data_IF_232979034569
#
_entry.id   IF_232979034569
#
_cell.length_a   1.000
_cell.length_b   1.000
_cell.length_c   1.000
_cell.angle_alpha   90.00
_cell.angle_beta   90.00
_cell.angle_gamma   90.00
#
_symmetry.space_group_name_H-M   'P 1'
#
loop_
_entity.id
_entity.type
_entity.pdbx_description
1 polymer ?
#
# COMPACT_ATOMS: atom_id res chain seq x y z
N UNK A 1 -0.30 -47.81 -44.68
CA UNK A 1 0.37 -47.11 -43.64
C UNK A 1 -0.64 -46.35 -43.43
N UNK A 2 -1.32 -45.85 -42.41
CA UNK A 2 -2.38 -45.25 -41.81
C UNK A 2 -1.71 -43.95 -40.69
N UNK A 3 -1.07 -42.83 -41.41
CA UNK A 3 -0.83 -41.58 -40.93
C UNK A 3 -1.14 -41.06 -39.81
N UNK A 4 -1.22 -41.14 -38.41
CA UNK A 4 -2.06 -40.68 -37.06
C UNK A 4 -1.56 -39.54 -37.09
N UNK A 5 -2.49 -38.08 -37.29
CA UNK A 5 -2.30 -36.99 -36.80
C UNK A 5 -2.59 -36.84 -35.63
N UNK A 6 -1.59 -36.37 -34.80
CA UNK A 6 -1.69 -36.11 -33.57
C UNK A 6 -1.95 -34.35 -33.42
N UNK A 7 -2.98 -33.76 -33.06
CA UNK A 7 -3.31 -32.68 -32.94
C UNK A 7 -2.87 -32.25 -31.24
N UNK A 8 -1.83 -31.33 -31.46
CA UNK A 8 -1.03 -30.78 -30.39
C UNK A 8 -1.91 -29.33 -29.85
N UNK A 9 -3.41 -29.52 -29.22
CA UNK A 9 -3.99 -28.65 -28.28
C UNK A 9 -3.14 -27.58 -27.58
N UNK A 10 -2.41 -26.60 -27.85
CA UNK A 10 -1.98 -25.61 -27.54
C UNK A 10 -3.51 -24.94 -26.75
N UNK A 11 -3.22 -25.15 -25.16
CA UNK A 11 -3.64 -24.55 -24.55
C UNK A 11 -3.01 -23.48 -24.60
N UNK A 12 -3.27 -22.17 -24.49
CA UNK A 12 -3.61 -20.86 -24.21
C UNK A 12 -4.03 -20.18 -22.91
N UNK A 13 -3.47 -20.42 -21.97
CA UNK A 13 -3.60 -19.85 -20.89
C UNK A 13 -3.66 -18.21 -20.85
N UNK A 14 -5.16 -18.00 -21.85
CA UNK A 14 -5.62 -16.19 -21.63
C UNK A 14 -5.53 -15.77 -20.24
N UNK A 15 -4.16 -15.33 -19.65
CA UNK A 15 -4.44 -14.31 -18.12
C UNK A 15 -5.50 -13.21 -19.01
N UNK A 16 -6.77 -13.40 -17.90
CA UNK A 16 -7.48 -12.51 -17.59
C UNK A 16 -7.78 -11.20 -17.77
N UNK A 17 -5.74 -11.01 -17.05
CA UNK A 17 -5.32 -9.55 -16.70
C UNK A 17 -4.63 -9.41 -18.16
N UNK A 18 -4.58 -8.41 -18.64
CA UNK A 18 -4.41 -7.74 -20.13
C UNK A 18 -3.37 -6.74 -18.87
N UNK A 19 -3.42 -6.19 -17.55
CA UNK A 19 -2.22 -5.29 -16.78
C UNK A 19 -2.46 -5.91 -15.40
N UNK A 20 -0.90 -6.05 -14.80
CA UNK A 20 -0.50 -6.60 -13.70
C UNK A 20 -1.34 -5.48 -12.33
N UNK A 21 -1.61 -5.91 -12.15
CA UNK A 21 -1.82 -5.65 -10.16
C UNK A 21 -1.43 -4.67 -9.87
N UNK A 22 -0.18 -4.71 -9.94
CA UNK A 22 0.61 -3.69 -9.10
C UNK A 22 0.91 -2.40 -9.56
N UNK A 23 0.91 -1.68 -8.19
CA UNK A 23 0.86 0.34 -8.33
C UNK A 23 -0.33 0.36 -7.96
N UNK A 24 -0.66 1.63 -8.47
CA UNK A 24 -1.80 2.46 -7.43
C UNK A 24 -3.14 2.62 -8.28
N UNK A 25 -4.33 2.04 -7.23
CA UNK A 25 -5.67 2.30 -8.06
C UNK A 25 -6.60 3.13 -6.66
N UNK A 26 -7.70 3.47 -7.76
CA UNK A 26 -8.59 4.40 -7.25
C UNK A 26 -9.94 3.89 -7.68
N UNK A 27 -10.93 4.36 -5.94
CA UNK A 27 -12.07 3.94 -6.78
C UNK A 27 -12.64 5.58 -6.06
N UNK A 28 -13.98 5.88 -5.97
CA UNK A 28 -15.14 6.46 -5.47
C UNK A 28 -16.24 5.98 -5.43
N UNK A 29 -16.96 6.19 -4.08
CA UNK A 29 -18.16 5.51 -3.18
C UNK A 29 -18.68 6.97 -2.66
N UNK A 30 -19.85 6.75 -2.72
CA UNK A 30 -20.81 7.58 -1.58
C UNK A 30 -20.88 7.13 -0.26
N UNK A 31 -20.72 7.52 0.89
CA UNK A 31 -21.03 7.00 1.84
C UNK A 31 -21.83 7.72 2.82
N UNK A 32 -23.15 7.19 3.74
CA UNK A 32 -24.55 7.98 4.25
C UNK A 32 -23.73 9.03 5.81
N UNK A 33 -22.40 8.73 5.97
CA UNK A 33 -22.17 9.40 7.75
C UNK A 33 -21.22 10.45 7.14
N UNK A 34 -20.30 9.78 5.82
CA UNK A 34 -18.98 10.41 5.42
C UNK A 34 -19.04 11.45 4.10
N UNK A 35 -20.28 11.25 3.36
CA UNK A 35 -20.37 11.38 2.16
C UNK A 35 -19.27 11.38 0.91
N UNK A 36 -19.26 11.91 -0.03
CA UNK A 36 -18.13 11.12 -1.15
C UNK A 36 -16.52 11.23 -0.88
N UNK A 37 -16.31 9.91 -0.53
CA UNK A 37 -15.09 9.22 -0.19
C UNK A 37 -14.11 8.81 -1.47
N UNK A 38 -12.94 9.13 -1.26
CA UNK A 38 -11.96 8.57 -2.34
C UNK A 38 -11.05 7.20 -1.29
N UNK A 39 -11.37 6.48 -2.01
CA UNK A 39 -10.78 4.89 -1.67
C UNK A 39 -9.06 4.80 -2.49
N UNK A 40 -8.07 4.37 -2.03
CA UNK A 40 -6.54 4.33 -2.87
C UNK A 40 -5.94 2.98 -2.32
N UNK A 41 -5.94 2.27 -3.16
CA UNK A 41 -5.53 0.68 -3.19
C UNK A 41 -3.87 1.06 -3.53
N UNK A 42 -3.42 0.78 -2.82
CA UNK A 42 -1.64 0.75 -3.15
C UNK A 42 -1.05 -1.39 -2.97
N UNK A 43 -1.00 -1.75 -4.30
CA UNK A 43 -0.22 -2.81 -4.62
C UNK A 43 0.99 -3.09 -5.28
N UNK A 44 1.81 -3.71 -3.84
CA UNK A 44 3.21 -4.11 -4.37
C UNK A 44 3.46 -5.16 -4.50
N UNK A 45 4.42 -5.91 -5.28
CA UNK A 45 5.27 -7.49 -5.35
C UNK A 45 4.00 -8.58 -4.01
N UNK A 46 3.94 -7.77 -3.03
CA UNK A 46 3.61 -9.32 -1.79
C UNK A 46 2.43 -8.61 -0.43
N UNK A 47 2.21 -7.11 -0.54
CA UNK A 47 1.51 -6.33 0.39
C UNK A 47 0.66 -5.34 -0.67
N UNK A 48 -0.47 -5.59 0.48
CA UNK A 48 -1.61 -4.69 -0.32
C UNK A 48 -2.33 -3.72 0.61
N UNK A 49 -2.72 -2.65 0.07
CA UNK A 49 -3.55 -1.87 1.37
C UNK A 49 -4.29 -0.89 0.47
N UNK A 50 -5.38 -0.67 0.96
CA UNK A 50 -6.70 -0.19 0.88
C UNK A 50 -7.72 1.31 1.69
N UNK A 51 -7.56 2.52 1.45
CA UNK A 51 -7.55 3.51 2.43
C UNK A 51 -8.72 3.89 2.23
N UNK A 52 -9.58 4.60 2.44
CA UNK A 52 -10.91 5.37 2.79
C UNK A 52 -10.69 6.56 3.17
N UNK A 53 -11.21 7.98 2.71
CA UNK A 53 -10.71 9.31 3.28
C UNK A 53 -11.84 9.86 2.49
N UNK A 54 -12.32 11.05 2.99
CA UNK A 54 -12.74 11.95 2.35
C UNK A 54 -12.61 12.83 1.27
N UNK A 55 -13.39 12.59 0.13
CA UNK A 55 -12.79 13.58 -0.97
C UNK A 55 -12.18 15.13 -0.95
N UNK A 56 -13.33 15.73 -0.14
CA UNK A 56 -13.38 16.97 -0.17
C UNK A 56 -11.52 17.55 0.95
N UNK A 57 -11.74 16.94 1.89
CA UNK A 57 -10.84 17.52 3.12
C UNK A 57 -9.79 16.88 3.68
N UNK A 58 -9.38 15.24 2.84
CA UNK A 58 -8.79 13.88 3.19
C UNK A 58 -9.15 13.83 4.78
N UNK A 59 -9.96 13.98 5.25
CA UNK A 59 -10.73 13.57 6.77
C UNK A 59 -10.83 11.86 6.62
N UNK A 60 -9.24 11.16 6.91
CA UNK A 60 -9.59 9.57 6.88
C UNK A 60 -10.85 8.96 7.94
N UNK A 61 -10.86 7.99 7.32
CA UNK A 61 -12.26 7.05 7.33
C UNK A 61 -11.73 6.01 7.89
N UNK A 62 -11.06 5.03 6.82
CA UNK A 62 -10.38 3.36 7.42
C UNK A 62 -9.51 3.39 6.49
N UNK A 63 -8.86 2.19 6.88
CA UNK A 63 -7.53 1.51 6.26
C UNK A 63 -7.55 0.35 6.59
N UNK A 64 -7.60 -0.99 5.57
CA UNK A 64 -6.89 -2.12 5.83
C UNK A 64 -5.82 -2.94 4.91
N UNK A 65 -5.40 -3.63 5.38
CA UNK A 65 -4.24 -4.01 4.41
C UNK A 65 -3.30 -5.66 5.15
N UNK A 66 -2.49 -5.89 3.97
CA UNK A 66 -1.66 -7.32 4.56
C UNK A 66 -1.34 -7.67 2.95
N UNK A 67 -1.19 -9.38 3.33
CA UNK A 67 0.21 -9.64 2.00
C UNK A 67 -1.14 -10.31 1.65
N UNK A 68 -1.52 -9.94 -0.11
CA UNK A 68 -2.22 -10.33 -1.09
C UNK A 68 -2.21 -11.35 -1.65
N UNK A 69 -2.92 -12.11 -2.39
CA UNK A 69 -2.83 -13.13 -3.83
C UNK A 69 -3.64 -12.57 -4.98
N UNK A 70 -3.34 -13.49 -5.93
CA UNK A 70 -4.36 -13.63 -6.84
C UNK A 70 -4.37 -14.71 -7.82
N UNK A 71 -5.40 -15.29 -8.07
CA UNK A 71 -5.40 -16.48 -8.48
C UNK A 71 -6.89 -16.74 -9.79
N UNK A 72 -6.37 -16.37 -11.08
CA UNK A 72 -7.59 -16.57 -11.75
C UNK A 72 -8.61 -14.94 -11.36
N UNK A 73 -9.70 -15.05 -11.36
CA UNK A 73 -10.55 -14.10 -10.56
C UNK A 73 -10.67 -14.27 -9.01
N UNK A 74 -10.14 -14.43 -8.17
CA UNK A 74 -10.10 -14.36 -6.71
C UNK A 74 -8.61 -14.07 -6.34
N UNK A 75 -9.04 -12.75 -5.61
CA UNK A 75 -8.45 -12.05 -4.96
C UNK A 75 -7.84 -11.89 -3.78
N UNK A 76 -6.71 -12.60 -2.64
CA UNK A 76 -6.77 -12.97 -1.29
C UNK A 76 -6.25 -11.70 -0.64
N UNK A 77 -6.98 -11.66 0.64
CA UNK A 77 -6.12 -10.36 1.62
C UNK A 77 -5.71 -10.88 3.01
N UNK A 78 -4.76 -11.53 3.58
CA UNK A 78 -4.25 -11.87 4.85
C UNK A 78 -4.15 -10.70 5.38
N UNK A 79 -5.34 -10.57 6.08
CA UNK A 79 -5.10 -8.96 6.91
C UNK A 79 -4.17 -9.06 8.13
N UNK A 80 -3.35 -7.94 8.05
CA UNK A 80 -2.61 -8.10 9.14
C UNK A 80 -2.74 -6.60 10.05
N UNK A 81 -3.75 -5.44 9.62
CA UNK A 81 -4.37 -4.62 9.96
C UNK A 81 -5.63 -4.19 9.35
N UNK A 82 -6.10 -3.88 10.51
CA UNK A 82 -7.91 -3.08 9.75
C UNK A 82 -8.21 -2.04 10.96
N UNK A 83 -8.58 -0.88 10.76
CA UNK A 83 -8.31 0.19 11.46
C UNK A 83 -10.27 0.01 11.91
N UNK A 84 -10.85 -0.57 11.67
CA UNK A 84 -11.93 -0.18 11.96
C UNK A 84 -12.76 -1.85 12.56
N UNK A 85 -11.93 -2.47 12.30
CA UNK A 85 -12.66 -4.01 12.12
C UNK A 85 -11.51 -4.87 12.60
N UNK A 86 -11.06 -4.70 13.73
CA UNK A 86 -9.84 -5.61 14.69
C UNK A 86 -9.88 -6.93 14.83
N UNK A 87 -11.37 -7.48 14.70
CA UNK A 87 -11.34 -8.67 14.45
C UNK A 87 -10.97 -9.59 13.37
N UNK A 88 -10.72 -8.73 12.07
CA UNK A 88 -10.13 -8.94 11.08
C UNK A 88 -8.82 -9.53 10.90
N UNK A 89 -8.24 -8.83 11.59
CA UNK A 89 -6.50 -8.99 11.95
C UNK A 89 -6.07 -10.98 12.23
N UNK A 90 -5.43 -11.44 11.28
CA UNK A 90 -5.17 -12.31 11.20
C UNK A 90 -5.81 -13.61 10.34
N UNK A 91 -7.00 -13.00 10.04
CA UNK A 91 -8.11 -13.84 8.83
C UNK A 91 -7.40 -13.73 7.30
N UNK A 92 -8.22 -14.47 6.70
CA UNK A 92 -8.20 -14.24 4.94
C UNK A 92 -9.31 -13.58 4.65
N UNK A 93 -9.39 -13.13 3.84
CA UNK A 93 -10.36 -12.09 2.94
C UNK A 93 -10.26 -12.66 1.46
N UNK A 94 -11.54 -13.13 1.11
CA UNK A 94 -11.61 -13.22 -0.41
C UNK A 94 -12.67 -12.22 -1.36
N UNK A 95 -12.32 -11.95 -2.58
CA UNK A 95 -12.98 -10.77 -3.12
C UNK A 95 -12.69 -11.51 -4.79
N UNK A 96 -13.94 -11.38 -5.48
CA UNK A 96 -13.78 -11.45 -6.73
C UNK A 96 -13.56 -10.01 -7.28
N UNK A 97 -12.93 -10.54 -8.47
CA UNK A 97 -12.26 -8.64 -9.14
C UNK A 97 -12.56 -9.19 -10.78
N UNK A 98 -13.21 -8.05 -11.05
CA UNK A 98 -13.48 -9.03 -12.51
C UNK A 98 -12.79 -7.08 -13.62
N UNK A 99 -12.00 -7.40 -14.22
CA UNK A 99 -11.55 -6.90 -15.06
C UNK A 99 -12.53 -5.41 -15.85
N UNK A 100 -11.93 -4.44 -15.91
CA UNK A 100 -13.01 -3.36 -16.23
C UNK A 100 -12.30 -2.64 -17.64
N UNK A 101 -12.96 -1.53 -18.32
CA UNK A 101 -11.95 -1.22 -19.51
C UNK A 101 -10.96 -0.05 -18.40
N UNK A 102 -10.87 0.37 -17.29
CA UNK A 102 -9.57 1.47 -16.57
C UNK A 102 -9.36 0.44 -15.60
N UNK A 103 -9.46 -0.58 -15.35
CA UNK A 103 -9.04 -1.14 -14.20
C UNK A 103 -9.70 -2.72 -13.76
N UNK A 104 -10.28 -2.30 -12.24
CA UNK A 104 -11.16 -3.88 -12.02
C UNK A 104 -12.28 -3.66 -11.18
N UNK A 105 -13.51 -4.26 -11.30
CA UNK A 105 -14.15 -4.32 -10.40
C UNK A 105 -13.94 -4.97 -9.10
N UNK A 106 -14.17 -4.71 -7.48
CA UNK A 106 -13.61 -5.65 -6.69
C UNK A 106 -15.04 -5.92 -5.88
N UNK A 107 -15.76 -6.95 -5.48
CA UNK A 107 -17.02 -7.59 -5.29
C UNK A 107 -16.28 -7.97 -3.47
N UNK A 108 -16.58 -8.45 -2.34
CA UNK A 108 -18.14 -7.04 -1.80
C UNK A 108 -18.35 -6.35 -1.64
N UNK A 109 -16.48 -5.33 -1.85
CA UNK A 109 -16.54 -4.00 -1.97
C UNK A 109 -17.55 -3.25 -2.63
N UNK A 110 -18.00 -3.41 -3.29
CA UNK A 110 -18.77 -2.74 -4.58
C UNK A 110 -17.66 -1.56 -5.26
N UNK A 111 -16.30 -1.70 -5.33
CA UNK A 111 -16.00 -0.67 -5.82
C UNK A 111 -15.47 -0.70 -7.49
N UNK A 112 -15.27 -0.07 -7.89
CA UNK A 112 -14.42 -0.10 -9.36
C UNK A 112 -13.68 0.70 -8.91
N UNK A 113 -11.93 0.36 -9.86
CA UNK A 113 -10.86 1.04 -9.16
C UNK A 113 -10.41 0.96 -10.55
N UNK A 114 -9.74 2.29 -10.66
CA UNK A 114 -9.45 2.62 -12.02
C UNK A 114 -8.12 2.77 -11.50
N UNK A 115 -6.54 2.60 -12.40
CA UNK A 115 -5.17 2.77 -12.56
C UNK A 115 -4.77 4.12 -12.66
N UNK A 116 -3.95 4.63 -11.25
CA UNK A 116 -3.33 5.73 -10.64
C UNK A 116 -2.11 5.76 -11.80
N UNK A 117 -1.07 4.30 -11.40
CA UNK A 117 -0.14 4.22 -12.05
C UNK A 117 0.27 2.59 -11.86
N UNK A 118 1.24 2.26 -12.49
CA UNK A 118 1.58 0.92 -12.62
C UNK A 118 2.59 0.27 -12.08
N UNK A 119 3.12 1.41 -10.55
CA UNK A 119 4.09 1.32 -10.35
C UNK A 119 5.60 1.72 -10.91
N UNK A 120 5.80 2.59 -11.66
CA UNK A 120 6.65 3.45 -12.45
C UNK A 120 6.25 4.44 -12.59
N UNK A 121 7.28 5.64 -12.32
CA UNK A 121 8.31 5.61 -12.21
C UNK A 121 8.54 5.40 -10.12
N UNK A 122 9.35 4.80 -9.85
CA UNK A 122 9.17 4.45 -8.49
C UNK A 122 10.60 3.99 -7.95
N UNK A 123 11.73 4.61 -7.67
CA UNK A 123 12.78 4.44 -6.89
C UNK A 123 12.48 3.69 -5.46
N UNK A 124 11.25 3.82 -4.98
CA UNK A 124 11.60 3.07 -3.78
C UNK A 124 10.02 2.21 -3.40
N UNK A 125 9.23 2.16 -5.16
CA UNK A 125 8.17 1.23 -4.96
C UNK A 125 7.94 -0.13 -4.52
N UNK A 126 7.04 -0.57 -3.66
CA UNK A 126 7.27 -1.54 -3.05
C UNK A 126 6.71 -1.56 -1.03
N UNK A 127 6.90 -2.87 -0.88
CA UNK A 127 6.57 -2.50 0.77
C UNK A 127 7.78 -2.52 1.54
N UNK A 128 8.10 -2.12 2.86
CA UNK A 128 9.20 -1.98 3.74
C UNK A 128 8.64 -1.54 5.43
N UNK A 129 9.68 -2.61 5.58
CA UNK A 129 9.49 -2.53 7.10
C UNK A 129 10.41 -1.43 7.59
N UNK A 130 10.54 -0.78 8.91
CA UNK A 130 11.03 -0.25 9.82
C UNK A 130 11.75 -0.81 10.42
N UNK A 131 13.95 -1.24 9.91
CA UNK A 131 14.40 -1.99 10.78
C UNK A 131 15.71 -1.05 11.71
N UNK A 132 15.55 0.27 11.69
CA UNK A 132 16.54 1.04 12.03
C UNK A 132 15.90 2.27 12.49
N UNK A 133 16.18 3.21 13.20
CA UNK A 133 15.83 4.47 13.60
C UNK A 133 17.56 4.98 14.53
N UNK A 134 17.91 6.31 13.94
CA UNK A 134 19.00 7.20 14.62
C UNK A 134 18.30 7.31 16.21
N UNK A 135 18.98 7.07 17.00
CA UNK A 135 18.80 8.17 18.39
C UNK A 135 20.19 7.90 18.84
N UNK A 136 20.36 9.26 19.57
CA UNK A 136 21.97 9.64 20.11
C UNK A 136 22.93 9.62 19.57
N UNK A 137 22.97 9.64 17.93
CA UNK A 137 23.97 9.88 17.19
C UNK A 137 24.31 8.21 16.33
N UNK A 138 23.96 7.35 17.24
CA UNK A 138 23.80 5.60 16.54
C UNK A 138 22.02 5.02 16.34
N UNK A 139 22.59 4.24 15.28
CA UNK A 139 21.22 3.67 14.61
C UNK A 139 21.41 2.78 15.23
N UNK A 140 19.60 2.71 16.16
CA UNK A 140 19.45 1.18 17.13
C UNK A 140 18.46 0.53 16.44
N UNK A 141 18.79 -0.20 15.70
CA UNK A 141 18.35 -1.89 15.11
C UNK A 141 17.06 -2.29 15.91
N UNK A 142 15.80 -2.04 14.92
CA UNK A 142 14.19 -2.40 15.64
C UNK A 142 14.34 -4.27 14.69
N UNK A 143 14.05 -5.30 15.80
CA UNK A 143 13.39 -6.38 15.12
C UNK A 143 12.18 -6.29 14.15
N UNK A 144 12.03 -6.60 13.34
CA UNK A 144 10.70 -7.09 12.54
C UNK A 144 10.31 -8.37 12.49
N UNK A 145 10.88 -8.93 13.59
CA UNK A 145 9.60 -10.25 13.72
C UNK A 145 8.76 -10.11 15.09
N UNK A 146 8.62 -9.27 15.71
CA UNK A 146 7.88 -9.18 16.52
C UNK A 146 6.77 -8.68 15.93
N UNK A 147 5.61 -8.96 16.69
CA UNK A 147 3.98 -8.26 16.34
C UNK A 147 3.86 -6.88 15.68
N UNK A 148 4.84 -6.16 16.78
CA UNK A 148 4.71 -4.41 16.46
C UNK A 148 5.21 -4.13 14.81
N UNK A 149 4.61 -3.83 14.04
CA UNK A 149 5.06 -3.27 12.87
C UNK A 149 4.93 -1.75 12.37
N UNK A 150 5.97 -1.64 11.79
CA UNK A 150 6.00 -0.15 11.09
C UNK A 150 5.97 -0.11 9.65
N UNK A 151 5.33 -0.11 9.05
CA UNK A 151 5.34 -0.28 7.29
C UNK A 151 4.95 0.62 6.28
N UNK A 152 5.26 1.18 5.69
CA UNK A 152 5.12 2.13 3.99
C UNK A 152 5.51 0.78 3.24
N UNK A 153 3.96 1.15 2.39
CA UNK A 153 4.17 0.87 1.05
C UNK A 153 4.02 1.86 0.10
N UNK A 154 4.39 1.84 -1.46
CA UNK A 154 5.04 2.98 -1.82
C UNK A 154 4.72 2.11 -3.36
N UNK A 155 3.62 2.66 -4.19
CA UNK A 155 3.55 2.22 -5.34
C UNK A 155 4.82 3.95 -7.03
N UNK A 156 4.04 3.26 -7.89
CA UNK A 156 4.88 4.58 -8.35
C UNK A 156 4.82 6.16 -8.27
N UNK A 157 3.89 6.41 -7.73
CA UNK A 157 3.20 7.70 -7.11
C UNK A 157 2.77 7.87 -5.89
N UNK A 158 2.48 7.02 -5.61
CA UNK A 158 1.72 6.83 -3.98
C UNK A 158 2.35 6.05 -3.02
N UNK A 159 1.91 6.81 -2.09
CA UNK A 159 2.82 6.18 -0.41
C UNK A 159 1.47 6.07 0.44
N UNK A 160 2.10 5.50 1.39
CA UNK A 160 1.42 5.03 2.71
C UNK A 160 2.04 4.69 3.48
N UNK A 161 2.36 5.15 5.22
CA UNK A 161 3.06 4.44 6.19
C UNK A 161 1.64 3.98 7.18
N UNK A 162 1.81 2.91 7.96
CA UNK A 162 1.21 2.44 8.69
C UNK A 162 1.95 1.55 10.05
N UNK A 163 0.99 2.09 11.38
CA UNK A 163 2.03 1.12 12.50
C UNK A 163 0.62 0.17 13.22
N UNK A 164 0.93 -1.17 13.07
CA UNK A 164 -0.14 -1.78 13.78
C UNK A 164 0.97 -2.64 14.42
N UNK A 165 -0.39 -3.33 15.11
CA UNK A 165 0.17 -4.51 16.25
C UNK A 165 -0.41 -5.92 15.48
N UNK A 166 -0.17 -7.30 14.84
CA UNK A 166 -0.67 -8.37 14.79
C UNK A 166 -1.12 -8.82 16.05
N UNK A 167 -0.35 -9.08 17.11
CA UNK A 167 -1.08 -10.04 18.51
C UNK A 167 -2.03 -9.35 18.93
N UNK A 168 -2.06 -7.66 19.31
CA UNK A 168 -3.28 -6.85 19.82
C UNK A 168 -3.76 -6.42 18.88
N UNK A 169 -4.38 -7.09 17.80
CA UNK A 169 -4.81 -6.52 16.67
C UNK A 169 -5.28 -4.92 16.34
N UNK A 170 -3.97 -4.41 17.18
CA UNK A 170 -4.56 -2.99 17.90
C UNK A 170 -3.25 -2.01 16.04
N UNK A 171 -4.79 -1.27 15.27
CA UNK A 171 -4.36 -0.26 14.36
C UNK A 171 -3.11 1.11 15.11
N UNK A 172 -2.49 1.52 15.05
CA UNK A 172 -1.70 2.53 15.79
C UNK A 172 -1.71 3.64 15.25
N UNK A 173 -2.29 3.74 13.59
CA UNK A 173 -1.92 5.18 13.06
C UNK A 173 -1.63 4.91 11.39
N UNK A 174 -2.21 5.99 10.47
CA UNK A 174 -1.93 5.84 9.27
C UNK A 174 -1.47 7.58 8.50
N UNK A 175 -1.07 7.33 7.41
CA UNK A 175 -1.12 8.68 6.75
C UNK A 175 -0.72 8.50 5.64
N UNK A 176 -0.77 9.15 4.33
CA UNK A 176 -0.49 9.26 3.21
C UNK A 176 -0.96 9.99 2.38
N UNK A 177 -0.66 9.88 0.70
CA UNK A 177 -0.74 10.49 -0.09
C UNK A 177 -0.17 10.01 -1.39
N UNK A 178 0.67 11.62 -2.16
CA UNK A 178 1.71 11.27 -3.18
C UNK A 178 2.80 11.34 -2.60
N UNK A 179 4.07 11.24 -3.75
CA UNK A 179 5.42 11.26 -3.14
C UNK A 179 6.00 11.51 -4.41
N UNK A 180 7.49 12.23 -4.70
CA UNK A 180 7.89 12.23 -5.58
C UNK A 180 9.51 11.85 -5.19
N UNK A 181 9.85 11.14 -6.37
CA UNK A 181 12.17 11.07 -5.83
C UNK A 181 12.54 11.21 -6.97
N UNK A 182 13.91 12.42 -6.46
CA UNK A 182 14.61 12.97 -7.57
C UNK A 182 16.30 13.50 -6.56
N UNK A 183 17.03 12.82 -7.32
CA UNK A 183 18.13 13.14 -7.15
C UNK A 183 18.60 13.21 -5.29
N UNK A 184 18.01 12.01 -4.83
CA UNK A 184 18.66 12.21 -3.55
C UNK A 184 17.69 12.33 -2.87
N UNK A 185 16.38 12.89 -2.97
CA UNK A 185 15.31 13.86 -2.41
C UNK A 185 13.98 13.21 -2.72
N UNK A 186 13.03 13.07 -1.06
CA UNK A 186 11.89 12.02 -1.11
C UNK A 186 10.79 13.02 -0.49
N UNK A 187 9.57 13.71 -1.45
CA UNK A 187 8.97 14.51 -1.13
C UNK A 187 7.58 13.58 -0.78
N UNK A 188 7.05 14.09 0.33
CA UNK A 188 5.93 13.46 0.40
C UNK A 188 5.00 14.19 0.37
N UNK A 189 3.43 14.38 -0.56
CA UNK A 189 2.44 15.22 0.25
C UNK A 189 1.35 14.60 0.29
N UNK A 190 0.93 14.90 1.87
CA UNK A 190 0.13 14.28 2.87
C UNK A 190 -1.19 14.43 2.19
N UNK A 191 -2.29 13.31 1.85
CA UNK A 191 -3.57 13.71 1.58
C UNK A 191 -4.51 13.03 2.57
N UNK A 192 -4.34 12.38 3.51
CA UNK A 192 -4.87 11.68 4.69
C UNK A 192 -3.69 11.56 6.11
N UNK A 193 -4.39 11.68 7.06
CA UNK A 193 -3.40 11.97 8.10
C UNK A 193 -4.77 10.98 9.20
N UNK A 194 -4.43 9.77 10.03
CA UNK A 194 -5.30 9.14 10.91
C UNK A 194 -5.87 9.62 11.96
N UNK A 195 -4.65 10.76 12.91
CA UNK A 195 -4.55 10.84 13.97
C UNK A 195 -4.65 12.59 14.08
N UNK A 196 -4.34 13.43 13.21
CA UNK A 196 -4.36 14.60 12.90
C UNK A 196 -4.79 15.00 11.55
N UNK A 197 -5.70 15.60 10.79
CA UNK A 197 -6.38 16.11 10.14
C UNK A 197 -6.11 17.49 9.68
N UNK A 198 -5.34 18.25 10.34
CA UNK A 198 -4.48 19.19 10.12
C UNK A 198 -3.45 19.13 9.23
N UNK A 199 -2.63 18.31 9.64
CA UNK A 199 -1.61 17.16 8.40
C UNK A 199 -1.75 17.48 6.92
N UNK A 200 -2.93 17.22 6.31
CA UNK A 200 -3.50 17.47 4.97
C UNK A 200 -3.15 18.57 4.31
N UNK A 201 -2.55 18.04 3.59
CA UNK A 201 -2.05 19.21 2.33
C UNK A 201 -0.80 19.95 2.64
N UNK A 202 0.18 18.98 3.64
CA UNK A 202 1.65 19.03 4.15
C UNK A 202 2.08 18.87 3.14
N UNK A 203 3.73 19.48 2.62
CA UNK A 203 4.68 19.09 2.00
C UNK A 203 5.99 18.54 2.85
N UNK A 204 5.98 17.28 2.97
CA UNK A 204 7.57 16.65 3.40
C UNK A 204 8.42 16.85 2.78
N UNK A 205 9.67 17.60 2.79
CA UNK A 205 10.73 16.72 2.32
C UNK A 205 11.62 16.40 3.12
N UNK A 206 12.20 15.35 2.48
CA UNK A 206 13.18 14.25 3.23
C UNK A 206 14.69 14.49 1.89
N UNK A 207 15.50 13.70 3.01
CA UNK A 207 16.74 12.78 1.97
C UNK A 207 16.88 11.50 2.12
N UNK A 208 17.34 10.64 0.80
CA UNK A 208 17.04 9.27 0.89
C UNK A 208 17.82 8.85 -0.03
N UNK A 209 18.71 7.46 0.24
CA UNK A 209 19.44 6.74 -0.16
C UNK A 209 19.12 5.53 0.06
N UNK A 210 19.12 4.34 -0.90
CA UNK A 210 19.49 3.48 -0.75
C UNK A 210 20.91 2.68 -0.87
N UNK A 211 21.15 2.03 0.20
CA UNK A 211 22.58 1.36 0.80
C UNK A 211 22.57 0.02 0.90
N UNK A 212 23.15 -0.81 0.05
CA UNK A 212 22.79 -2.36 0.17
C UNK A 212 21.75 -2.75 0.43
N UNK A 213 20.37 -2.51 -0.26
CA UNK A 213 19.11 -2.80 -0.84
C UNK A 213 18.49 -2.15 0.81
N UNK A 214 19.03 -1.44 1.26
CA UNK A 214 17.90 -0.48 2.35
C UNK A 214 17.83 0.56 2.20
N UNK A 215 16.21 1.39 2.73
CA UNK A 215 16.59 2.71 2.35
C UNK A 215 16.86 3.44 3.56
N UNK A 216 17.04 4.15 3.87
CA UNK A 216 17.82 5.28 4.49
C UNK A 216 16.89 6.81 4.49
N UNK A 217 16.42 7.13 5.36
CA UNK A 217 14.97 8.13 5.16
C UNK A 217 15.52 8.73 6.39
N UNK A 218 15.76 9.98 5.94
CA UNK A 218 16.12 11.19 7.39
C UNK A 218 15.70 12.44 6.59
N UNK A 219 15.26 13.38 7.64
CA UNK A 219 14.26 14.96 7.36
C UNK A 219 14.14 15.56 8.53
N UNK A 220 12.73 16.03 8.54
CA UNK A 220 11.81 16.83 9.57
C UNK A 220 10.62 15.84 9.98
N UNK A 221 10.25 15.64 10.63
CA UNK A 221 9.13 14.81 10.82
C UNK A 221 7.86 15.64 10.84
N UNK A 222 6.83 15.50 10.85
CA UNK A 222 5.30 16.07 10.61
C UNK A 222 5.32 17.26 11.89
N UNK A 223 5.98 16.44 12.98
CA UNK A 223 5.90 17.39 14.16
C UNK A 223 7.44 18.49 14.29
N UNK A 224 8.05 18.48 13.48
CA UNK A 224 8.98 19.34 13.50
C UNK A 224 10.43 18.74 14.29
N UNK A 225 10.21 17.39 14.64
CA UNK A 225 11.66 17.04 15.32
C UNK A 225 12.39 16.09 13.87
N UNK A 226 14.00 16.17 13.92
CA UNK A 226 14.65 15.59 13.07
C UNK A 226 14.53 13.78 13.29
N UNK A 227 14.39 13.31 12.34
CA UNK A 227 14.08 11.37 12.02
C UNK A 227 15.21 11.02 10.97
N UNK A 228 15.37 10.44 11.44
CA UNK A 228 16.81 9.00 10.66
C UNK A 228 16.41 7.63 10.51
N UNK A 229 15.39 7.16 9.43
CA UNK A 229 15.27 5.73 9.41
C UNK A 229 15.66 5.04 8.94
N UNK A 230 15.96 3.51 8.80
CA UNK A 230 16.07 2.90 8.12
C UNK A 230 15.84 1.90 8.08
N UNK A 231 14.78 1.44 6.48
CA UNK A 231 14.09 0.51 6.36
C UNK A 231 14.42 -0.69 5.36
N UNK A 232 13.95 -1.80 5.66
CA UNK A 232 14.27 -3.16 4.62
C UNK A 232 13.09 -3.37 3.85
N UNK A 233 13.45 -3.62 2.53
CA UNK A 233 12.14 -4.03 1.65
C UNK A 233 11.58 -5.38 2.24
N UNK A 234 10.09 -5.58 2.19
CA UNK A 234 9.34 -6.55 2.46
C UNK A 234 8.81 -7.89 1.06
N UNK A 235 9.19 -8.71 1.69
CA UNK A 235 8.69 -10.22 -0.04
C UNK A 235 7.86 -10.89 0.49
#
# INVERSE_FOLDING_TARGET
MKKVWTFLSLFFCLSIWGQSPLGAWEAQTQDPEWGALRVVSIVSSSHQVITWYRKENGAFVRTMGGAWGLMDDRWTLTVEFDSTQSELVGSTQEYTVTPTATGYYMAPLGLNFSQIDAGTPGALAGAWLMTGRKQDGQISARSTDGPRKTMKILSGTRFQWIAYNTETKAFMGSGGGTYTTNQGKYKEHIEFFSRDQTRVGAALPFDFSLVDGAWHHSGMSSQGAPIYEVWTQRY
#
